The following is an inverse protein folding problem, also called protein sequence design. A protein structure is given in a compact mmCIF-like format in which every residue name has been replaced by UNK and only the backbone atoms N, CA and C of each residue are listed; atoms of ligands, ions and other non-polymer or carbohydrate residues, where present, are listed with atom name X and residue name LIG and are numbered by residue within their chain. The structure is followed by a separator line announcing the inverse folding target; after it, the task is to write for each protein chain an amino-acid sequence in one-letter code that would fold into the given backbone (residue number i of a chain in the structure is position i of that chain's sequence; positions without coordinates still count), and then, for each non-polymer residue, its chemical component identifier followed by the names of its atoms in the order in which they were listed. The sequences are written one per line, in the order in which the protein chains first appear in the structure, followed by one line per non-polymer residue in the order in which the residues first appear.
data_IF_769948244741
#
_entry.id   IF_769948244741
#
_cell.length_a   1.000
_cell.length_b   1.000
_cell.length_c   1.000
_cell.angle_alpha   90.00
_cell.angle_beta   90.00
_cell.angle_gamma   90.00
#
_symmetry.space_group_name_H-M   'P 1'
#
loop_
_entity.id
_entity.type
_entity.pdbx_description
1 polymer ?
#
# COMPACT_ATOMS: atom_id res chain seq x y z
N UNK A 1 -17.28 45.38 -33.56
CA UNK A 1 -17.25 44.56 -33.09
C UNK A 1 -16.09 43.21 -32.74
N UNK A 2 -15.23 43.22 -33.28
CA UNK A 2 -14.02 42.48 -33.61
C UNK A 2 -12.66 42.48 -32.65
N UNK A 3 -13.04 44.07 -31.72
CA UNK A 3 -12.04 44.17 -30.87
C UNK A 3 -13.06 43.72 -29.09
N UNK A 4 -14.08 43.53 -29.02
CA UNK A 4 -14.87 43.36 -27.69
C UNK A 4 -14.61 41.43 -27.59
N UNK A 5 -14.18 40.83 -29.02
CA UNK A 5 -14.42 39.65 -29.17
C UNK A 5 -12.98 39.31 -28.53
N UNK A 6 -11.65 40.30 -28.55
CA UNK A 6 -10.67 39.57 -27.77
C UNK A 6 -10.53 39.51 -26.54
N UNK A 7 -11.10 40.68 -25.98
CA UNK A 7 -11.13 41.19 -24.35
C UNK A 7 -11.77 40.12 -23.39
N UNK A 8 -12.77 39.48 -24.50
CA UNK A 8 -13.78 38.09 -23.41
C UNK A 8 -12.82 36.96 -23.14
N UNK A 9 -11.58 36.66 -25.14
CA UNK A 9 -11.36 35.71 -24.92
C UNK A 9 -9.82 35.54 -23.99
N UNK A 10 -9.49 36.99 -23.76
CA UNK A 10 -7.97 37.33 -22.68
C UNK A 10 -8.81 36.85 -21.43
N UNK A 11 -9.72 37.45 -21.29
CA UNK A 11 -10.21 36.97 -19.91
C UNK A 11 -10.35 35.39 -19.55
N UNK A 12 -10.87 34.66 -20.25
CA UNK A 12 -10.73 33.03 -20.08
C UNK A 12 -9.36 32.71 -19.48
N UNK A 13 -7.84 33.09 -20.22
CA UNK A 13 -6.76 32.37 -19.76
C UNK A 13 -6.39 32.91 -18.45
N UNK A 14 -6.99 33.92 -17.59
CA UNK A 14 -6.41 34.02 -15.96
C UNK A 14 -6.98 33.25 -15.05
N UNK A 15 -7.97 32.26 -15.13
CA UNK A 15 -8.31 30.94 -14.15
C UNK A 15 -7.03 30.06 -14.38
N UNK A 16 -5.68 30.58 -13.69
CA UNK A 16 -4.81 29.79 -13.44
C UNK A 16 -5.37 28.35 -12.16
N UNK A 17 -5.34 27.36 -12.62
CA UNK A 17 -6.17 26.74 -11.62
C UNK A 17 -5.03 26.27 -10.58
N UNK A 18 -5.10 26.81 -9.79
CA UNK A 18 -3.96 26.25 -8.60
C UNK A 18 -4.48 24.82 -8.18
N UNK A 19 -3.86 23.94 -9.08
CA UNK A 19 -3.84 22.47 -8.84
C UNK A 19 -2.74 22.63 -7.23
N UNK A 20 -3.98 22.82 -6.40
CA UNK A 20 -3.15 22.31 -5.11
C UNK A 20 -2.68 21.04 -4.74
N UNK A 21 -1.97 20.16 -5.66
CA UNK A 21 -1.72 19.18 -5.49
C UNK A 21 -1.22 17.98 -4.14
N UNK A 22 -2.50 18.31 -3.60
CA UNK A 22 -2.17 17.81 -2.10
C UNK A 22 -3.10 17.17 -2.20
N UNK A 23 -2.13 15.65 -1.55
CA UNK A 23 -2.59 13.96 -1.79
C UNK A 23 -3.98 14.22 -1.01
N UNK A 24 -5.11 13.35 -1.61
CA UNK A 24 -6.11 14.12 -0.65
C UNK A 24 -6.32 12.09 0.41
N UNK A 25 -4.98 11.94 0.78
CA UNK A 25 -4.94 10.98 1.55
C UNK A 25 -4.60 11.63 3.05
N UNK A 26 -5.57 11.03 3.76
CA UNK A 26 -5.36 11.36 5.35
C UNK A 26 -4.07 10.71 6.16
N UNK A 27 -3.77 10.74 6.94
CA UNK A 27 -2.56 9.78 7.30
C UNK A 27 -3.92 9.11 8.36
N UNK A 28 -3.44 7.67 8.54
CA UNK A 28 -4.32 7.01 9.76
C UNK A 28 -2.83 6.93 10.83
N UNK A 29 -3.41 7.35 12.24
CA UNK A 29 -2.15 7.60 13.17
C UNK A 29 -2.41 6.28 14.20
N UNK A 30 -1.68 6.09 14.81
CA UNK A 30 -1.68 4.86 15.93
C UNK A 30 -0.10 5.27 16.76
N UNK A 31 -0.43 4.95 18.11
CA UNK A 31 0.64 5.22 19.00
C UNK A 31 1.75 3.95 18.96
N UNK A 32 2.94 4.48 19.07
CA UNK A 32 4.34 3.53 18.45
C UNK A 32 3.68 2.16 19.72
N UNK A 33 3.71 2.30 20.99
CA UNK A 33 3.37 1.29 21.56
C UNK A 33 2.55 0.30 21.32
N UNK A 34 1.11 0.56 20.53
CA UNK A 34 0.07 -0.31 19.91
C UNK A 34 0.52 -0.88 18.65
N UNK A 35 1.51 -0.65 17.62
CA UNK A 35 1.87 -0.49 16.49
C UNK A 35 2.74 -2.16 16.98
N UNK A 36 3.47 -1.60 18.01
CA UNK A 36 4.34 -2.86 18.54
C UNK A 36 3.94 -3.98 18.89
N UNK A 37 2.78 -3.61 19.80
CA UNK A 37 1.89 -4.48 20.30
C UNK A 37 1.23 -5.76 19.55
N UNK A 38 0.68 -4.32 17.96
CA UNK A 38 -0.05 -5.65 16.50
C UNK A 38 0.86 -6.59 16.25
N UNK A 39 1.93 -6.31 15.97
CA UNK A 39 3.29 -7.50 15.63
C UNK A 39 2.83 -8.79 15.64
N UNK A 40 2.57 -9.52 15.97
CA UNK A 40 2.80 -10.95 16.43
C UNK A 40 2.64 -12.09 15.32
N UNK A 41 3.00 -13.49 15.51
CA UNK A 41 2.56 -14.48 14.95
C UNK A 41 1.44 -15.35 15.26
N UNK A 42 0.87 -15.52 14.01
CA UNK A 42 -0.44 -16.47 14.16
C UNK A 42 -0.49 -17.34 13.05
N UNK A 43 -1.75 -18.07 13.13
CA UNK A 43 -1.32 -19.57 11.96
C UNK A 43 -1.74 -19.24 10.91
N UNK A 44 -1.49 -20.14 9.92
CA UNK A 44 -1.71 -19.81 8.54
C UNK A 44 -2.90 -19.05 8.67
N UNK A 45 -2.84 -17.66 7.46
CA UNK A 45 -4.20 -17.10 6.82
C UNK A 45 -4.29 -18.07 4.89
N UNK A 46 -5.94 -17.98 4.79
CA UNK A 46 -5.70 -17.46 3.58
C UNK A 46 -5.53 -16.41 2.66
N UNK A 47 -4.75 -16.48 1.94
CA UNK A 47 -4.65 -15.49 0.51
C UNK A 47 -5.12 -14.98 -0.09
N UNK A 48 -5.55 -13.66 -0.18
CA UNK A 48 -6.70 -12.66 -0.62
C UNK A 48 -6.13 -11.46 -1.62
N UNK A 49 -5.58 -11.08 -1.28
CA UNK A 49 -4.58 -9.58 -1.63
C UNK A 49 -2.93 -9.44 -1.79
N UNK A 50 -2.73 -10.58 -2.43
CA UNK A 50 -1.31 -10.99 -1.85
C UNK A 50 -0.44 -9.78 -3.04
N UNK A 51 0.54 -9.28 -3.04
CA UNK A 51 1.87 -8.36 -3.17
C UNK A 51 3.05 -9.37 -3.30
N UNK A 52 4.17 -8.37 -2.84
CA UNK A 52 5.72 -8.55 -2.94
C UNK A 52 6.34 -10.00 -2.57
N UNK A 53 6.72 -10.59 -2.87
CA UNK A 53 7.77 -11.80 -2.79
C UNK A 53 9.24 -11.19 -1.97
N UNK A 54 9.95 -11.96 -0.93
CA UNK A 54 11.02 -11.90 -1.15
C UNK A 54 11.52 -13.33 -0.38
N UNK A 55 12.42 -13.66 -0.76
CA UNK A 55 12.77 -15.26 -1.12
C UNK A 55 14.53 -15.51 0.38
N UNK A 56 14.15 -15.90 1.50
CA UNK A 56 15.48 -15.86 2.31
C UNK A 56 15.55 -17.41 2.75
N UNK A 57 16.46 -18.06 2.95
CA UNK A 57 16.89 -19.12 3.75
C UNK A 57 15.79 -20.41 3.28
N UNK A 58 15.32 -20.77 2.35
CA UNK A 58 14.40 -21.53 2.20
C UNK A 58 12.89 -21.26 2.29
N UNK A 59 12.81 -20.34 2.83
CA UNK A 59 11.97 -19.69 3.15
C UNK A 59 11.26 -18.20 2.75
N UNK A 60 9.99 -18.52 1.95
CA UNK A 60 9.09 -17.34 1.59
C UNK A 60 8.16 -16.09 1.81
N UNK A 61 8.60 -15.35 1.91
CA UNK A 61 7.90 -14.14 2.61
C UNK A 61 7.26 -13.31 2.01
N UNK A 62 5.67 -13.73 2.03
CA UNK A 62 4.63 -13.25 0.93
C UNK A 62 3.67 -12.25 1.54
N UNK A 63 3.78 -10.87 1.32
CA UNK A 63 2.99 -9.86 1.51
C UNK A 63 1.25 -9.89 1.35
N UNK A 64 0.64 -9.93 2.21
CA UNK A 64 -1.03 -9.90 2.36
C UNK A 64 -1.17 -7.96 2.89
N UNK A 65 -1.56 -7.22 1.71
CA UNK A 65 -1.68 -5.86 1.74
C UNK A 65 -2.81 -5.39 2.85
N UNK A 66 -2.02 -4.95 3.51
CA UNK A 66 -2.93 -3.79 4.54
C UNK A 66 -3.10 -4.81 5.76
N UNK A 67 -2.45 -5.98 5.81
CA UNK A 67 -2.71 -6.95 6.68
C UNK A 67 -1.33 -7.91 7.36
N UNK A 68 -0.41 -8.06 7.04
CA UNK A 68 0.77 -8.73 7.31
C UNK A 68 1.48 -9.82 6.64
N UNK A 69 2.43 -10.50 6.94
CA UNK A 69 2.97 -11.02 5.91
C UNK A 69 2.91 -12.43 5.87
N UNK A 70 2.85 -13.54 5.16
CA UNK A 70 2.61 -14.98 4.99
C UNK A 70 4.17 -15.86 5.10
N UNK A 71 4.54 -16.23 6.54
CA UNK A 71 5.63 -17.19 6.05
C UNK A 71 5.47 -18.65 5.65
N UNK A 72 6.02 -18.85 4.31
CA UNK A 72 5.89 -20.41 3.46
C UNK A 72 7.55 -21.09 3.97
N UNK A 73 7.16 -22.06 4.18
CA UNK A 73 8.50 -22.51 3.90
C UNK A 73 8.51 -23.26 2.68
N UNK A 74 10.03 -23.29 1.90
CA UNK A 74 10.07 -23.43 0.61
C UNK A 74 10.65 -24.52 -0.10
N UNK A 75 11.72 -25.24 1.20
CA UNK A 75 12.35 -26.16 1.41
C UNK A 75 12.17 -27.57 0.28
N UNK A 76 10.75 -27.92 -0.23
CA UNK A 76 10.59 -28.14 -1.23
C UNK A 76 9.85 -27.60 -2.22
N UNK A 77 10.29 -27.02 -3.09
CA UNK A 77 9.46 -26.03 -4.57
C UNK A 77 8.41 -26.12 -5.14
N UNK A 78 8.56 -27.59 -5.14
CA UNK A 78 7.33 -28.60 -5.89
C UNK A 78 6.42 -28.27 -4.78
N UNK A 79 6.40 -28.49 -3.58
CA UNK A 79 4.97 -28.19 -2.53
C UNK A 79 5.52 -27.34 -0.99
N UNK A 80 5.24 -25.98 -1.46
CA UNK A 80 5.37 -25.15 -0.73
C UNK A 80 4.61 -24.92 0.46
N UNK A 81 4.86 -24.95 2.18
CA UNK A 81 3.85 -24.76 3.50
C UNK A 81 3.70 -23.85 3.84
N UNK A 82 2.52 -23.19 3.55
CA UNK A 82 2.24 -21.92 4.41
C UNK A 82 2.38 -22.25 6.17
N UNK A 83 3.80 -21.75 6.63
CA UNK A 83 3.03 -22.17 7.93
C UNK A 83 2.78 -21.00 9.06
N UNK A 84 2.66 -19.89 8.79
CA UNK A 84 2.37 -19.02 9.75
C UNK A 84 2.35 -17.74 9.06
N UNK A 85 1.99 -17.15 9.86
CA UNK A 85 1.16 -15.35 9.53
C UNK A 85 1.84 -14.16 10.54
N UNK A 86 2.29 -13.48 10.23
CA UNK A 86 2.78 -12.29 10.72
C UNK A 86 2.10 -10.87 10.37
N UNK A 87 1.41 -10.47 11.12
CA UNK A 87 0.29 -9.70 11.44
C UNK A 87 1.49 -7.81 11.31
N UNK A 88 1.06 -7.63 10.44
CA UNK A 88 1.95 -6.20 10.54
C UNK A 88 0.95 -5.36 9.58
N UNK A 89 0.33 -3.82 10.47
CA UNK A 89 -0.45 -3.31 10.31
C UNK A 89 -0.38 -2.10 8.84
N UNK A 90 -0.14 -1.93 7.91
CA UNK A 90 -0.10 -1.34 6.99
C UNK A 90 1.21 -1.66 6.16
N UNK A 91 1.39 -2.70 6.00
CA UNK A 91 2.20 -3.13 4.71
C UNK A 91 2.04 -3.16 3.26
N UNK A 92 2.36 -2.63 2.67
CA UNK A 92 2.17 -2.82 1.34
C UNK A 92 3.30 -3.09 0.28
N UNK A 93 4.69 -3.13 0.69
CA UNK A 93 5.64 -3.59 -0.01
C UNK A 93 6.82 -5.26 0.87
#
# INVERSE_FOLDING_TARGET
MKKILIILLSGIILQSSNLNNNSSYVPILMQRVDLLKSITRIDPLPMLNTGKIYYKDSTIYLVEKYKGVHVIDNRNPSSPVNTGFITIPGVVD
#
